data_IF_367424301157
#
_entry.id   IF_367424301157
#
_cell.length_a   1.000
_cell.length_b   1.000
_cell.length_c   1.000
_cell.angle_alpha   90.00
_cell.angle_beta   90.00
_cell.angle_gamma   90.00
#
_symmetry.space_group_name_H-M   'P 1'
#
loop_
_entity.id
_entity.type
_entity.pdbx_description
1 polymer ?
2 polymer ?
3 polymer ?
4 non-polymer ?
5 non-polymer ?
6 non-polymer ?
7 non-polymer ?
8 non-polymer ?
#
# COMPACT_ATOMS: atom_id res chain seq x y z
CA UNK A 2 28.13 -28.72 -9.54
CA UNK A 3 27.40 -24.99 -9.72
CA UNK A 4 24.77 -22.82 -8.05
CA UNK A 5 23.36 -19.75 -9.80
CA UNK A 6 22.30 -16.77 -7.69
CA UNK A 7 19.55 -14.23 -8.12
CA UNK A 8 19.98 -11.10 -6.04
CA UNK A 9 16.53 -9.52 -5.83
CA UNK A 10 15.59 -6.15 -4.35
CA UNK A 11 17.87 -3.17 -3.77
CA UNK A 12 19.03 -4.80 -0.56
CA UNK A 13 19.54 -8.26 -2.03
CA UNK A 14 21.58 -6.35 -4.57
CA UNK A 15 23.64 -4.33 -2.05
CA UNK A 16 24.31 -7.52 -0.12
CA UNK A 17 24.90 -9.02 -3.52
CA UNK A 18 27.54 -6.50 -4.52
CA UNK A 19 29.12 -7.31 -1.14
CA UNK A 20 29.04 -11.11 -1.21
CA UNK A 21 30.12 -10.72 -4.79
CA UNK A 22 33.02 -8.59 -3.67
CA UNK A 23 34.37 -10.90 -1.01
CA UNK A 24 34.42 -13.49 -3.78
CA UNK A 25 36.95 -12.29 -6.32
CA UNK A 26 38.84 -10.97 -3.30
CA UNK A 27 39.63 -14.52 -2.21
CA UNK A 28 39.96 -15.91 -5.73
CA UNK A 29 42.53 -13.48 -7.12
CA UNK A 30 40.22 -12.13 -9.82
CA UNK A 31 40.50 -8.32 -9.74
CA UNK A 32 37.93 -5.82 -11.22
CA UNK A 33 38.25 -7.15 -14.73
CA UNK A 34 39.17 -10.84 -14.83
CA UNK A 61 36.31 -13.89 -15.52
CA UNK A 62 32.50 -13.83 -15.59
CA UNK A 63 30.08 -14.01 -12.63
CA UNK A 64 27.31 -16.59 -12.47
CA UNK A 65 24.27 -14.70 -11.24
CA UNK A 66 21.75 -11.99 -11.97
CA UNK A 67 20.40 -8.74 -10.51
CA UNK A 68 16.71 -7.78 -10.33
CA UNK A 69 15.06 -4.53 -9.22
CA UNK A 70 12.13 -2.33 -10.20
CA UNK A 71 14.07 0.81 -9.23
CA UNK A 72 16.83 1.48 -11.75
CA UNK A 73 19.02 3.77 -9.64
CA UNK A 74 20.10 0.84 -7.41
CA UNK A 75 21.20 -1.77 -9.97
CA UNK A 76 22.73 1.26 -11.60
CA UNK A 77 25.04 1.38 -8.57
CA UNK A 78 26.41 -1.90 -9.83
CA UNK A 79 26.54 -0.26 -13.25
CA UNK A 80 28.31 2.88 -11.98
CA UNK A 81 30.28 1.86 -8.91
CA UNK A 82 32.87 -0.82 -8.19
CA UNK A 83 32.69 -4.23 -9.88
CA UNK A 84 31.27 -2.33 -12.83
CA UNK A 85 32.65 -4.37 -15.75
CA UNK A 86 32.69 -7.73 -13.99
CA UNK A 87 29.06 -8.15 -15.06
CA UNK A 88 27.16 -8.50 -18.29
CA UNK A 89 24.48 -5.87 -18.85
CA UNK A 90 22.49 -9.02 -19.49
CA UNK A 91 22.57 -10.33 -15.90
CA UNK A 92 21.45 -6.91 -14.68
CA UNK A 93 17.66 -6.68 -14.95
CA UNK A 94 15.84 -3.42 -14.19
CA UNK A 95 12.32 -2.06 -14.53
CA UNK A 96 12.75 1.72 -14.84
CA UNK A 97 9.19 1.80 -13.56
CA UNK A 98 8.40 1.82 -9.88
CA UNK A 99 9.59 -0.24 -6.93
CA UNK A 100 6.78 0.31 -4.39
CA UNK A 101 7.29 -0.93 -0.89
CA UNK A 102 4.38 -3.22 -1.35
CA UNK A 103 4.30 -6.92 -2.07
CA UNK A 104 1.23 -6.95 -4.34
CA UNK A 105 2.54 -4.41 -6.82
CA UNK A 106 5.93 -6.06 -6.93
CA UNK A 107 4.58 -9.58 -7.19
CA UNK A 108 1.42 -9.11 -9.25
CA UNK A 109 0.88 -5.84 -11.14
CA UNK A 110 4.32 -4.45 -11.90
CA UNK A 111 6.83 -7.12 -10.91
CA UNK A 112 5.02 -9.40 -13.37
CA UNK A 113 6.10 -7.59 -16.51
CA UNK A 114 9.78 -8.25 -15.76
CA UNK A 115 9.67 -11.84 -14.51
CA UNK A 116 9.67 -13.45 -17.98
CA UNK A 117 12.80 -11.55 -18.89
CA UNK A 118 14.21 -12.30 -15.44
CA UNK A 119 13.59 -16.02 -15.83
CA UNK A 120 15.09 -15.96 -19.30
CA UNK A 121 18.48 -15.23 -17.76
CA UNK A 122 18.17 -17.91 -15.08
CA UNK A 123 17.34 -20.23 -17.99
CA UNK A 124 19.99 -18.76 -20.28
CA UNK A 125 22.60 -18.79 -17.49
CA UNK A 126 21.28 -22.15 -16.27
CA UNK A 127 21.87 -23.72 -19.66
CA UNK A 128 25.38 -22.49 -20.41
CA UNK A 129 26.74 -24.35 -17.35
CA UNK A 130 27.43 -28.06 -16.69
CA UNK A 131 25.10 -30.02 -14.41
CA UNK A 132 24.23 -27.33 -11.85
CA UNK A 133 22.87 -27.79 -8.32
CA UNK A 134 20.63 -24.79 -7.75
CA UNK A 135 20.13 -21.04 -7.35
CA UNK A 136 21.29 -19.15 -4.29
CA UNK A 137 18.59 -16.45 -4.15
CA UNK A 138 19.26 -13.14 -2.34
CA UNK A 139 16.25 -11.11 -1.18
CA UNK A 140 15.11 -8.81 1.61
CA UNK A 141 11.86 -10.23 2.95
CA UNK A 142 10.21 -6.92 3.79
CA UNK A 143 10.50 -4.96 0.57
CA UNK A 144 8.56 -4.46 -2.62
CA UNK A 145 10.89 -5.88 -5.25
CA UNK A 146 12.37 -8.20 -2.68
CA UNK A 147 9.29 -9.75 -1.15
CA UNK A 148 6.78 -9.71 -3.97
CA UNK A 149 8.80 -10.28 -7.12
CA UNK A 150 10.96 -13.12 -5.83
CA UNK A 151 7.82 -14.65 -4.48
CA UNK A 152 6.93 -15.42 -8.06
CA UNK A 153 10.53 -15.81 -9.22
CA UNK A 154 11.18 -18.65 -6.81
CA UNK A 155 7.62 -19.56 -7.68
CA UNK A 156 8.35 -19.95 -11.38
CA UNK A 157 11.59 -21.85 -10.49
CA UNK A 158 10.09 -24.56 -8.31
CA UNK A 159 8.19 -25.56 -11.43
CA UNK A 160 10.84 -25.07 -14.10
CA UNK A 161 13.52 -26.89 -12.11
CA UNK A 162 11.76 -28.71 -9.31
CA UNK A 163 14.72 -31.07 -9.68
CA UNK A 164 17.26 -28.84 -7.93
CA UNK A 165 18.13 -26.84 -4.84
CA UNK A 166 16.37 -23.62 -3.92
CA UNK A 167 18.27 -22.12 -1.04
CA UNK A 168 17.11 -18.58 -0.54
CA UNK A 169 19.27 -16.34 1.57
CA UNK A 170 16.97 -13.81 3.27
CA UNK A 171 17.37 -10.73 5.48
CA UNK A 172 14.18 -10.94 7.45
CA UNK A 173 12.61 -7.90 9.36
CA UNK A 174 14.53 -6.34 12.25
CA UNK A 175 12.67 -7.34 15.46
CA UNK A 176 12.09 -3.71 16.54
CA UNK A 177 14.12 -1.67 14.11
CA UNK A 178 12.13 -2.24 10.94
CA UNK A 179 12.08 0.37 8.22
CA UNK A 180 9.06 0.21 5.91
CA UNK A 181 5.81 0.97 7.67
CA UNK A 182 4.21 -2.09 6.15
CA UNK A 183 7.19 -4.51 6.33
CA UNK A 184 5.09 -7.36 7.84
CA UNK A 185 2.54 -7.20 5.04
CA UNK A 186 5.48 -7.71 2.70
CA UNK A 187 7.06 -10.46 4.80
CA UNK A 188 4.09 -12.55 5.74
CA UNK A 189 3.51 -12.56 2.00
CA UNK A 190 6.96 -13.50 0.82
CA UNK A 191 7.02 -16.34 3.33
CA UNK A 192 3.73 -17.97 2.34
CA UNK A 193 4.36 -17.75 -1.38
CA UNK A 194 7.97 -18.94 -1.20
CA UNK A 195 7.40 -21.54 1.53
CA UNK A 196 6.07 -24.11 -0.89
CA UNK A 197 8.98 -23.43 -3.25
CA UNK A 198 12.29 -23.12 -1.39
CA UNK A 199 14.63 -25.89 -0.33
CA UNK A 200 16.40 -24.18 2.56
CA UNK A 201 15.97 -20.54 3.48
CA UNK A 202 18.95 -18.99 5.25
CA UNK A 203 18.18 -16.08 7.52
CA UNK A 204 20.29 -13.14 8.63
CA UNK A 205 18.63 -10.54 10.87
CA UNK A 206 19.64 -6.99 10.02
CA UNK A 207 19.35 -5.70 13.62
CA UNK A 208 20.83 -8.69 15.42
CA UNK A 209 23.86 -8.10 13.17
CA UNK A 210 24.22 -4.56 14.46
CA UNK A 211 24.62 -5.91 17.95
CA UNK A 212 27.54 -7.87 16.63
CA UNK A 213 28.92 -4.59 15.24
CA UNK A 214 28.44 -2.89 18.59
CA UNK A 215 29.30 -5.76 20.96
CA UNK A 216 31.70 -7.88 18.94
CA UNK A 217 33.69 -5.40 16.92
CA UNK A 218 32.79 -2.08 18.50
CA UNK A 219 31.51 0.59 16.11
CA UNK A 220 28.41 2.78 16.31
CA UNK A 221 29.22 3.72 12.72
CA UNK A 222 28.01 0.59 10.89
CA UNK A 223 27.17 1.47 7.31
CA UNK A 224 24.90 -0.89 5.41
CA UNK A 225 28.10 -1.53 3.51
CA UNK A 226 29.25 -3.40 6.61
CA UNK A 227 26.38 -5.70 7.42
CA UNK A 228 26.84 -6.62 3.81
CA UNK A 229 30.54 -7.42 4.37
CA UNK A 230 29.40 -9.64 7.14
CA UNK A 231 26.75 -11.68 5.43
CA UNK A 232 29.21 -11.22 2.60
CA UNK A 233 31.34 -13.40 4.86
CA UNK A 234 28.94 -15.97 6.27
CA UNK A 235 27.78 -16.49 2.69
CA UNK A 236 31.31 -17.02 1.45
CA UNK A 237 31.43 -19.91 3.87
CA UNK A 238 28.33 -21.42 2.35
CA UNK A 239 28.94 -21.57 -1.41
CA UNK A 240 32.36 -20.18 -2.27
CA UNK A 241 34.62 -22.31 -0.05
CA UNK A 242 32.30 -25.27 0.31
CA UNK A 243 31.88 -25.82 -3.43
CA UNK A 244 35.66 -25.62 -3.03
CA UNK A 245 37.64 -28.84 -2.27
CA UNK A 246 38.43 -29.70 1.32
CA UNK A 247 38.87 -32.37 3.98
CA UNK A 248 35.12 -32.78 4.48
CA UNK A 249 33.25 -31.29 1.49
CA UNK A 250 29.57 -30.42 1.76
CA UNK A 251 27.44 -30.08 -1.39
CA UNK A 252 24.45 -27.72 -1.57
CA UNK A 253 22.07 -30.61 -1.63
CA UNK A 254 23.92 -31.79 1.51
CA UNK A 255 22.46 -28.80 3.32
CA UNK A 256 18.77 -29.16 2.74
CA UNK A 257 19.26 -32.88 3.42
CA UNK A 258 21.23 -32.57 6.63
CA UNK A 259 19.44 -29.29 7.44
CA UNK A 260 15.70 -29.56 6.86
CA UNK A 261 13.71 -32.11 8.81
CA UNK A 262 10.52 -31.11 7.05
CA UNK A 263 9.28 -29.84 3.64
CA UNK A 264 8.47 -26.39 4.97
CA UNK A 265 11.27 -24.49 3.19
CA UNK A 266 12.70 -24.41 6.68
CA UNK A 267 14.79 -21.50 7.65
CA UNK A 268 18.05 -22.06 9.48
CA UNK A 269 20.09 -19.14 10.94
CA UNK A 270 23.57 -18.01 9.89
CA UNK A 271 26.32 -17.56 12.47
CA UNK A 272 30.00 -16.81 12.20
CA UNK A 273 32.71 -17.40 14.78
CA UNK A 274 35.83 -15.23 14.58
CA UNK A 275 33.94 -11.97 14.45
CA UNK A 276 36.77 -10.21 16.20
CA UNK A 277 37.85 -6.63 15.47
CA UNK A 278 40.93 -6.01 13.31
CA UNK A 279 42.19 -3.20 15.48
CA UNK A 280 40.98 -3.34 19.02
CA UNK A 281 41.52 -6.61 20.80
CA UNK A 282 43.85 -9.30 19.60
CA UNK A 283 43.70 -12.79 20.84
CA UNK A 284 43.06 -13.89 17.21
CA UNK A 285 44.82 -17.26 17.85
CA UNK A 286 41.65 -18.72 19.24
CA UNK A 287 41.95 -22.48 18.63
CA UNK A 288 38.90 -24.34 17.43
CA UNK A 289 37.87 -25.28 20.93
CA UNK A 290 37.05 -21.56 21.27
CA UNK A 291 35.57 -20.41 17.97
CA UNK A 292 33.01 -23.22 18.11
CA UNK A 293 31.79 -22.34 21.54
CA UNK A 294 31.47 -18.77 20.26
CA UNK A 295 28.78 -19.87 17.87
CA UNK A 296 26.18 -21.01 20.36
CA UNK A 297 26.32 -17.98 22.61
CA UNK A 298 23.29 -16.06 21.35
CA UNK A 299 25.19 -12.79 21.00
CA UNK A 300 26.80 -13.77 17.75
CA UNK A 301 24.25 -15.14 15.38
CA UNK A 302 23.07 -12.60 12.85
CA UNK A 303 19.50 -13.11 14.09
CA UNK A 304 17.43 -11.73 16.97
CA UNK A 305 16.19 -15.24 17.69
CA UNK A 306 18.25 -15.74 20.84
CA UNK A 307 17.89 -19.46 21.72
CA UNK A 308 15.22 -18.34 24.19
CA UNK A 309 14.04 -21.97 24.15
CA UNK A 310 14.36 -23.00 20.54
CA UNK A 311 15.94 -26.43 20.53
CA UNK A 312 18.39 -26.86 17.70
CA UNK A 313 17.40 -29.72 15.42
CA UNK A 314 20.34 -29.72 13.03
CA UNK A 315 23.46 -27.63 12.65
CA UNK A 316 25.91 -27.56 9.76
CA UNK A 317 29.20 -26.52 11.22
CA UNK A 318 31.17 -25.27 8.27
CA UNK A 319 34.78 -24.75 9.26
CA UNK A 320 37.50 -23.31 7.10
CA UNK A 321 41.22 -22.85 7.60
CA UNK A 322 43.60 -24.92 9.74
CA UNK A 323 41.37 -27.39 11.58
CA UNK A 324 42.15 -30.92 12.83
CA UNK A 325 39.12 -33.21 12.44
CA UNK A 326 39.71 -34.51 15.97
CA UNK A 327 39.72 -30.96 17.26
CA UNK A 328 36.23 -30.78 15.83
CA UNK A 329 35.19 -34.34 16.60
CA UNK A 330 35.82 -33.28 20.20
CA UNK A 331 34.97 -29.61 20.36
CA UNK A 332 31.56 -30.73 19.17
CA UNK A 333 31.55 -33.70 21.55
CA UNK A 334 32.09 -31.31 24.45
CA UNK A 335 29.09 -29.36 23.17
CA UNK A 336 26.83 -32.37 22.64
CA UNK A 337 27.14 -32.75 26.40
CA UNK A 338 26.54 -29.20 27.62
CA UNK A 339 22.81 -29.99 27.76
CA UNK A 340 21.97 -26.34 28.37
CA UNK A 341 22.23 -26.42 24.55
CA UNK A 342 19.34 -28.92 24.42
CA UNK A 343 18.90 -30.47 20.93
CA UNK A 344 15.60 -31.86 19.76
CA UNK A 345 14.47 -35.28 21.00
CA UNK A 346 13.82 -37.11 17.75
CA UNK A 347 17.32 -36.14 16.84
CA UNK A 348 20.22 -38.21 18.18
CA UNK A 349 23.00 -36.42 16.38
CA UNK A 350 22.42 -33.28 14.34
CA UNK A 351 25.90 -31.99 13.57
CA UNK A 352 27.06 -31.83 9.98
CA UNK A 353 30.78 -31.10 10.20
CA UNK A 354 31.94 -29.32 7.07
CA UNK A 355 35.70 -28.80 6.82
CA UNK A 356 37.34 -26.64 4.19
CA UNK A 357 41.02 -25.84 3.76
CA UNK A 358 41.65 -22.24 2.69
CA UNK A 359 41.20 -19.97 5.77
CA UNK A 360 38.71 -17.03 5.53
CA UNK A 361 39.56 -13.88 3.57
CA UNK A 362 38.89 -10.54 5.17
CA UNK A 363 38.50 -7.25 3.33
CA UNK A 364 41.97 -5.61 3.03
CA UNK A 365 41.00 -2.88 5.46
CA UNK A 366 37.39 -3.01 6.56
CA UNK A 367 37.02 -3.95 10.23
CA UNK A 368 37.07 -7.76 10.21
CA UNK A 369 39.87 -9.24 12.32
CA UNK A 370 41.35 -11.81 9.89
CA UNK A 371 41.91 -15.11 11.68
CA UNK A 372 43.25 -18.38 10.30
CA UNK A 373 40.10 -20.37 10.91
CA UNK A 374 36.38 -19.69 11.32
CA UNK A 375 33.04 -21.40 11.96
CA UNK A 376 30.01 -20.44 9.86
CA UNK A 377 27.45 -22.57 11.60
CA UNK A 378 23.91 -22.41 10.43
CA UNK A 379 20.95 -24.29 11.84
CA UNK A 380 17.24 -24.87 12.24
CA UNK A 381 16.21 -23.88 15.75
CA UNK A 382 12.77 -24.19 17.29
CA UNK A 383 13.73 -20.67 18.20
CA UNK A 384 12.28 -18.99 15.18
CA UNK A 385 8.95 -20.10 16.69
CA UNK A 386 9.52 -16.69 18.19
CA UNK A 387 10.77 -14.51 15.33
CA UNK A 388 7.86 -15.70 13.16
CA UNK A 389 5.40 -15.19 15.99
CA UNK A 390 6.56 -11.63 16.72
CA UNK A 391 6.38 -10.87 13.00
CA UNK A 392 3.00 -12.41 12.49
CA UNK A 393 1.44 -10.54 15.38
CA UNK A 394 2.71 -7.30 13.79
CA UNK A 395 0.76 -8.10 10.64
CA UNK A 396 -2.55 -8.67 12.43
CA UNK A 397 -2.45 -5.40 14.26
CA UNK A 398 -2.46 -3.59 10.93
CA UNK A 399 -4.60 -5.98 8.96
CA UNK A 400 -6.96 -5.76 11.89
CA UNK A 401 -7.56 -2.22 10.58
CA UNK A 402 -6.72 -2.83 6.95
CA UNK A 403 -4.07 -0.16 7.35
CA UNK A 404 -2.25 0.07 4.01
CA UNK A 405 -4.48 -2.53 2.44
CA UNK A 406 -5.90 -0.31 -0.26
CA UNK A 407 -2.36 -0.19 -1.58
CA UNK A 408 -2.32 -3.82 -2.52
CA UNK A 409 -5.92 -4.42 -3.48
CA UNK A 410 -5.56 -1.66 -6.02
CA UNK A 411 -2.64 -3.71 -7.22
CA UNK A 412 -4.25 -7.02 -8.09
CA UNK A 413 -4.59 -8.77 -4.74
CA UNK A 414 -7.56 -9.46 -2.54
CA UNK A 415 -8.80 -9.96 0.99
CA UNK A 416 -7.95 -13.50 0.04
CA UNK A 417 -4.20 -13.37 -0.41
CA UNK A 418 -3.80 -11.57 2.91
CA UNK A 419 -6.19 -13.53 5.12
CA UNK A 420 -5.22 -16.70 3.34
CA UNK A 421 -1.47 -16.09 3.77
CA UNK A 422 -2.01 -15.28 7.40
CA UNK A 423 -3.67 -18.65 7.97
CA UNK A 424 -0.63 -19.93 6.07
CA UNK A 425 1.97 -18.79 8.54
CA UNK A 426 -0.39 -19.69 11.37
CA UNK A 427 0.47 -23.34 10.60
CA UNK A 428 4.12 -22.28 10.61
CA UNK A 429 3.74 -21.18 14.22
CA UNK A 430 2.22 -24.59 14.97
CA UNK A 431 4.72 -26.39 12.79
CA UNK A 432 7.81 -24.90 14.41
CA UNK A 433 6.05 -25.68 17.69
CA UNK A 434 5.14 -29.31 17.07
CA UNK A 435 8.47 -30.39 15.55
CA UNK A 436 9.81 -29.44 18.96
CA UNK A 437 8.85 -28.65 22.56
CA UNK A 438 7.36 -32.16 22.47
CA UNK A 439 8.73 -35.70 22.78
CA UNK B 2 11.30 8.45 -13.31
CA UNK B 3 9.81 11.98 -13.49
CA UNK B 4 7.43 14.65 -12.13
CA UNK B 5 5.93 17.95 -13.35
CA UNK B 6 5.65 20.81 -10.89
CA UNK B 7 2.56 23.03 -10.88
CA UNK B 8 2.62 26.71 -9.71
CA UNK B 9 -1.10 27.40 -9.13
CA UNK B 10 -2.05 30.95 -8.16
CA UNK B 11 0.31 33.70 -7.01
CA UNK B 12 1.50 32.12 -3.81
CA UNK B 13 1.99 28.72 -5.33
CA UNK B 14 3.74 30.76 -7.96
CA UNK B 15 5.85 33.01 -5.72
CA UNK B 16 7.00 29.77 -4.10
CA UNK B 17 7.70 28.29 -7.50
CA UNK B 18 10.40 30.90 -7.82
CA UNK B 19 11.84 29.76 -4.51
CA UNK B 20 11.39 26.05 -5.09
CA UNK B 21 13.19 26.43 -8.37
CA UNK B 22 15.63 28.97 -7.01
CA UNK B 23 16.79 26.22 -4.69
CA UNK B 24 16.40 22.95 -6.55
CA UNK B 25 18.41 24.38 -9.46
CA UNK B 26 21.45 25.13 -7.28
CA UNK B 27 20.84 21.64 -5.85
CA UNK B 28 21.34 20.62 -9.46
CA UNK B 29 23.80 23.22 -10.76
CA UNK B 30 21.44 24.82 -13.27
CA UNK B 31 22.12 28.54 -13.76
CA UNK B 32 19.33 30.84 -15.06
CA UNK B 33 19.40 29.64 -18.67
CA UNK B 34 22.80 28.03 -18.23
CA UNK B 35 23.30 24.29 -17.93
CA UNK B 36 24.79 21.93 -15.41
CA UNK B 37 27.71 23.64 -13.64
CA UNK B 38 27.24 20.98 -10.97
CA UNK B 39 30.09 20.93 -8.50
CA UNK B 40 29.70 17.17 -8.84
CA UNK B 41 28.59 14.66 -11.47
CA UNK B 42 25.80 13.03 -9.46
CA UNK B 43 23.48 16.06 -9.56
CA UNK B 44 22.82 15.13 -13.18
CA UNK B 45 22.17 11.42 -13.64
CA UNK B 46 18.68 11.93 -12.24
CA UNK B 47 17.77 15.54 -13.10
CA UNK B 48 15.26 14.47 -15.73
CA UNK B 49 12.78 14.26 -12.86
CA UNK B 50 12.41 18.05 -13.23
CA UNK B 51 13.80 19.12 -16.61
CA UNK B 52 13.94 18.49 -20.37
CA UNK B 53 16.67 18.14 -22.99
CA UNK B 54 16.48 20.57 -25.95
CA UNK B 55 19.62 22.58 -26.58
CA UNK B 56 22.43 21.00 -24.57
CA UNK B 57 22.95 23.64 -21.90
CA UNK B 58 19.29 24.44 -21.49
CA UNK B 59 17.57 21.98 -19.16
CA UNK B 60 14.24 23.73 -18.66
CA UNK B 61 12.16 23.22 -15.53
CA UNK B 62 9.12 21.12 -16.34
CA UNK B 63 6.51 22.94 -14.29
CA UNK B 64 3.34 24.85 -15.01
CA UNK B 65 2.59 28.47 -14.09
CA UNK B 66 -1.13 28.95 -13.69
CA UNK B 67 -2.52 32.34 -12.68
CA UNK B 68 -5.30 34.82 -13.58
CA UNK B 69 -3.24 37.85 -12.50
CA UNK B 70 -0.62 38.90 -15.02
CA UNK B 71 1.53 41.12 -12.75
CA UNK B 72 2.44 38.05 -10.68
CA UNK B 73 3.93 35.72 -13.29
CA UNK B 74 5.25 38.95 -14.80
CA UNK B 75 7.27 39.47 -11.62
CA UNK B 76 8.48 35.90 -11.50
CA UNK B 77 9.34 36.06 -15.18
CA UNK B 78 10.96 39.51 -14.90
CA UNK B 79 13.30 38.79 -12.00
CA UNK B 80 16.12 36.26 -11.26
CA UNK B 81 15.66 32.68 -12.51
CA UNK B 82 12.48 33.95 -14.13
CA UNK B 83 13.95 33.50 -17.61
CA UNK B 84 14.42 29.71 -17.54
CA UNK B 85 10.81 28.65 -17.97
CA UNK B 86 9.86 28.14 -21.61
CA UNK B 87 7.10 30.73 -22.28
CA UNK B 88 4.86 27.83 -23.21
CA UNK B 89 4.78 27.12 -19.44
CA UNK B 90 3.05 30.41 -18.61
CA UNK B 91 -0.68 29.69 -18.63
CA UNK B 92 -1.97 33.11 -17.67
CA UNK B 93 -5.51 34.42 -17.41
CA UNK B 94 -5.42 38.19 -17.89
CA UNK B 95 -9.02 38.14 -16.65
CA UNK B 96 -9.89 39.57 -13.25
CA UNK B 97 -8.10 37.14 -10.91
CA UNK B 98 -10.77 37.89 -8.30
CA UNK B 99 -10.13 36.47 -4.84
CA UNK B 100 -13.05 34.11 -5.24
CA UNK B 101 -12.68 30.33 -5.18
CA UNK B 102 -15.72 30.32 -7.38
CA UNK B 103 -14.19 32.84 -9.75
CA UNK B 104 -11.17 30.66 -10.42
CA UNK B 105 -12.86 27.28 -10.36
CA UNK B 106 -16.17 27.74 -12.19
CA UNK B 107 -16.26 30.96 -14.10
CA UNK B 108 -12.92 32.44 -14.85
CA UNK B 109 -10.54 29.55 -14.29
CA UNK B 110 -12.73 26.98 -15.99
CA UNK B 111 -11.90 28.65 -19.28
CA UNK B 112 -8.14 28.84 -18.85
CA UNK B 113 -8.15 25.18 -17.81
CA UNK B 114 -8.20 23.53 -21.24
CA UNK B 115 -5.26 25.73 -22.28
CA UNK B 116 -3.49 24.34 -19.21
CA UNK B 117 -4.33 20.64 -19.44
CA UNK B 118 -3.02 21.04 -22.97
CA UNK B 119 0.43 21.73 -21.64
CA UNK B 120 0.22 19.44 -18.60
CA UNK B 121 -0.05 16.78 -21.33
CA UNK B 122 2.74 18.19 -23.46
CA UNK B 123 4.94 17.86 -20.37
CA UNK B 124 3.60 14.50 -19.22
CA UNK B 125 4.10 12.96 -22.65
CA UNK B 126 7.60 14.42 -22.52
CA UNK B 127 9.55 11.20 -22.19
CA UNK B 128 10.51 8.15 -20.12
CA UNK B 129 8.06 7.33 -17.33
CA UNK B 130 6.01 9.81 -15.32
CA UNK B 131 5.80 9.44 -11.53
CA UNK B 132 3.51 12.31 -10.45
CA UNK B 133 3.03 16.08 -10.26
CA UNK B 134 4.04 18.62 -7.62
CA UNK B 135 1.41 21.22 -6.77
CA UNK B 136 2.02 24.51 -4.97
CA UNK B 137 -0.66 27.00 -3.99
CA UNK B 138 -2.57 28.64 -1.17
CA UNK B 139 -6.01 27.62 -0.04
CA UNK B 140 -6.89 31.25 0.62
CA UNK B 141 -7.60 32.80 -2.77
CA UNK B 142 -8.93 32.38 -6.29
CA UNK B 143 -6.14 31.26 -8.59
CA UNK B 144 -4.90 29.14 -5.73
CA UNK B 145 -7.65 27.11 -4.12
CA UNK B 146 -10.19 27.27 -6.91
CA UNK B 147 -8.30 27.10 -10.19
CA UNK B 148 -5.47 24.99 -8.82
CA UNK B 149 -7.89 22.67 -7.12
CA UNK B 150 -9.47 22.23 -10.52
CA UNK B 151 -6.18 21.61 -12.27
CA UNK B 152 -5.82 18.54 -10.14
CA UNK B 153 -9.38 17.25 -10.37
CA UNK B 154 -8.59 17.12 -14.09
CA UNK B 155 -5.07 15.75 -13.69
CA UNK B 156 -6.45 12.91 -11.50
CA UNK B 157 -8.85 11.92 -14.27
CA UNK B 158 -6.12 11.90 -16.86
CA UNK B 159 -3.63 9.74 -14.98
CA UNK B 160 -5.19 8.12 -11.90
CA UNK B 161 -1.92 6.19 -11.91
CA UNK B 162 0.75 8.84 -11.46
CA UNK B 163 0.87 10.37 -7.97
CA UNK B 164 -0.12 13.84 -6.75
CA UNK B 165 1.79 15.62 -4.03
CA UNK B 166 0.15 18.80 -2.92
CA UNK B 167 1.90 21.63 -1.10
CA UNK B 168 -0.86 23.74 0.44
CA UNK B 169 -0.47 26.91 2.45
CA UNK B 170 -3.44 26.27 4.72
CA UNK B 171 -4.84 29.54 6.22
CA UNK B 172 -2.68 30.49 9.17
CA UNK B 173 -4.56 30.93 12.46
CA UNK B 174 -3.71 34.06 14.52
CA UNK B 175 -4.18 36.38 11.50
CA UNK B 176 -5.71 35.69 8.10
CA UNK B 177 -4.02 37.36 5.14
CA UNK B 178 -7.43 37.46 3.48
CA UNK B 179 -11.06 37.69 4.61
CA UNK B 180 -13.08 34.96 2.97
CA UNK B 181 -10.09 32.67 3.55
CA UNK B 182 -12.20 29.82 5.08
CA UNK B 183 -14.39 30.04 1.99
CA UNK B 184 -11.56 29.69 -0.51
CA UNK B 185 -10.05 27.11 1.87
CA UNK B 186 -12.80 24.78 2.94
CA UNK B 187 -13.63 24.63 -0.76
CA UNK B 188 -10.15 23.62 -1.85
CA UNK B 189 -9.39 21.11 0.93
CA UNK B 190 -12.58 19.41 -0.20
CA UNK B 191 -11.06 18.93 -3.72
CA UNK B 192 -7.78 17.81 -2.15
CA UNK B 193 -9.17 15.05 0.15
CA UNK B 194 -10.41 13.59 -3.09
CA UNK B 195 -7.77 13.84 -5.77
CA UNK B 196 -4.13 14.41 -4.69
CA UNK B 197 -2.75 11.56 -2.51
CA UNK B 198 0.01 13.37 -0.56
CA UNK B 199 -0.43 16.90 0.81
CA UNK B 200 2.16 18.93 2.67
CA UNK B 201 0.42 21.77 4.58
CA UNK B 202 2.53 24.78 5.46
CA UNK B 203 1.52 27.76 7.65
CA UNK B 204 2.92 31.23 7.06
CA UNK B 205 2.91 31.75 10.86
CA UNK B 206 4.21 28.32 11.82
CA UNK B 207 7.10 29.42 9.61
CA UNK B 208 7.54 32.87 11.07
CA UNK B 209 7.82 31.29 14.49
CA UNK B 210 10.14 28.54 13.28
CA UNK B 211 11.92 31.28 11.34
CA UNK B 212 12.16 33.97 14.00
CA UNK B 213 13.07 31.77 16.98
CA UNK B 214 14.78 28.79 15.30
CA UNK B 215 16.63 31.25 13.09
CA UNK B 216 17.17 34.36 15.19
CA UNK B 217 16.08 35.96 11.88
CA UNK B 218 14.46 39.30 12.82
CA UNK B 219 13.08 40.33 9.41
CA UNK B 220 11.64 37.14 7.88
CA UNK B 221 10.56 38.37 4.48
CA UNK B 222 8.24 36.17 2.42
CA UNK B 223 11.14 35.17 0.22
CA UNK B 224 12.47 33.51 3.35
CA UNK B 225 9.38 31.57 4.41
CA UNK B 226 9.12 30.42 0.82
CA UNK B 227 12.79 29.57 0.87
CA UNK B 228 12.40 27.45 4.01
CA UNK B 229 9.43 25.60 2.55
CA UNK B 230 11.15 24.98 -0.79
CA UNK B 231 13.94 23.50 1.34
CA UNK B 232 11.62 20.73 2.52
CA UNK B 233 10.03 19.91 -0.84
CA UNK B 234 13.59 19.42 -2.15
CA UNK B 235 14.41 16.93 0.60
CA UNK B 236 11.23 15.05 -0.26
CA UNK B 237 11.22 14.54 -4.02
CA UNK B 238 14.43 15.45 -5.84
CA UNK B 239 16.39 14.10 -2.90
CA UNK B 240 15.08 10.55 -3.02
CA UNK B 241 15.82 10.63 -6.72
CA UNK B 242 19.38 10.33 -5.52
CA UNK B 243 21.22 7.18 -4.42
CA UNK B 244 21.07 5.96 -0.83
CA UNK B 245 21.73 2.97 1.38
CA UNK B 246 17.96 2.86 1.71
CA UNK B 247 16.21 5.07 -0.78
CA UNK B 248 12.54 5.60 -1.33
CA UNK B 249 10.50 7.64 -3.85
CA UNK B 250 7.11 9.39 -3.84
CA UNK B 251 5.35 6.06 -3.81
CA UNK B 252 7.35 4.47 -0.95
CA UNK B 253 6.59 7.76 0.78
CA UNK B 254 3.01 7.37 -0.24
CA UNK B 255 2.72 3.62 0.26
CA UNK B 256 4.19 3.91 3.76
CA UNK B 257 2.41 7.02 4.86
CA UNK B 258 -1.19 6.68 3.93
CA UNK B 259 -3.01 4.04 5.94
CA UNK B 260 -6.40 5.18 4.74
CA UNK B 261 -7.30 6.53 1.22
CA UNK B 262 -8.48 9.99 2.35
CA UNK B 263 -5.08 11.08 1.06
CA UNK B 264 -4.19 12.50 4.41
CA UNK B 265 -2.07 15.55 4.87
CA UNK B 266 1.36 15.69 6.38
CA UNK B 267 3.50 18.32 8.01
CA UNK B 268 7.06 18.73 6.73
CA UNK B 269 10.05 19.52 8.94
CA UNK B 270 13.65 20.20 7.98
CA UNK B 271 16.68 19.03 9.96
CA UNK B 272 19.58 21.40 10.44
CA UNK B 273 17.70 24.54 11.25
CA UNK B 274 20.32 26.58 13.06
CA UNK B 275 20.93 30.35 12.91
CA UNK B 276 23.85 31.40 10.70
CA UNK B 277 27.11 32.33 12.45
CA UNK B 278 27.01 31.29 16.13
CA UNK B 279 24.55 28.40 16.32
CA UNK B 280 26.69 26.64 13.62
CA UNK B 281 27.15 24.14 16.36
CA UNK B 282 27.43 21.21 14.02
CA UNK B 283 25.63 19.21 16.68
CA UNK B 284 24.38 17.18 13.76
CA UNK B 285 25.83 13.77 14.66
CA UNK B 286 22.21 12.52 14.21
CA UNK B 287 20.53 12.45 17.60
CA UNK B 288 20.58 16.15 16.96
CA UNK B 289 18.55 15.85 13.79
CA UNK B 290 15.91 13.62 15.33
CA UNK B 291 16.02 15.92 18.31
CA UNK B 292 15.12 18.67 15.85
CA UNK B 293 12.58 17.10 13.46
CA UNK B 294 10.55 15.51 16.24
CA UNK B 295 10.03 18.53 18.49
CA UNK B 296 6.81 20.56 18.45
CA UNK B 297 8.16 23.80 17.08
CA UNK B 298 9.90 23.01 13.80
CA UNK B 299 6.78 21.51 12.27
CA UNK B 300 5.88 23.78 9.34
CA UNK B 301 2.30 22.97 10.27
CA UNK B 302 0.41 25.15 12.72
CA UNK B 303 -0.74 22.41 15.00
CA UNK B 304 1.61 20.72 17.43
CA UNK B 305 2.26 16.96 17.12
CA UNK B 306 2.29 16.75 20.90
CA UNK B 307 -1.46 17.29 20.50
CA UNK B 308 -2.20 14.05 18.69
CA UNK B 309 -0.70 10.66 17.77
CA UNK B 310 1.06 9.94 14.51
CA UNK B 311 0.10 7.34 11.93
CA UNK B 312 3.25 7.49 9.93
CA UNK B 313 6.50 9.33 9.84
CA UNK B 314 9.17 9.50 7.19
CA UNK B 315 12.56 10.78 8.13
CA UNK B 316 13.99 11.22 4.71
CA UNK B 317 17.65 11.83 5.67
CA UNK B 318 20.22 12.82 3.04
CA UNK B 319 23.83 12.81 4.21
CA UNK B 320 26.27 9.96 4.98
CA UNK B 321 25.28 8.25 8.28
CA UNK B 322 25.13 4.87 9.98
CA UNK B 323 22.12 2.78 9.09
CA UNK B 324 22.62 1.83 12.70
CA UNK B 325 22.63 5.25 14.38
CA UNK B 326 19.67 6.06 12.16
CA UNK B 327 17.66 2.90 12.46
CA UNK B 328 18.47 2.97 16.17
CA UNK B 329 17.60 6.54 17.16
CA UNK B 330 14.23 6.22 15.44
CA UNK B 331 13.46 3.50 17.95
CA UNK B 332 14.11 5.22 21.27
CA UNK B 333 12.14 8.04 19.72
CA UNK B 334 9.33 5.56 19.15
CA UNK B 335 9.55 4.43 22.77
CA UNK B 336 10.13 7.70 24.64
CA UNK B 337 6.91 8.86 23.02
CA UNK B 338 4.93 5.63 22.79
CA UNK B 339 2.17 7.82 24.16
CA UNK B 340 1.72 9.69 20.90
CA UNK B 341 2.64 7.54 17.97
CA UNK B 342 -0.44 5.32 17.60
CA UNK B 343 -0.08 1.61 18.35
CA UNK B 344 -1.75 -0.46 15.64
CA UNK B 345 1.36 0.21 13.58
CA UNK B 346 4.33 -1.57 15.12
CA UNK B 347 6.79 0.68 13.24
CA UNK B 348 5.16 4.00 12.36
CA UNK B 349 8.43 5.45 11.26
CA UNK B 350 9.67 5.04 7.71
CA UNK B 351 13.41 5.57 7.76
CA UNK B 352 14.74 6.73 4.44
CA UNK B 353 18.37 7.44 3.66
CA UNK B 354 19.88 9.26 0.73
CA UNK B 355 23.62 9.87 0.46
CA UNK B 356 24.50 13.28 -0.94
CA UNK B 357 23.25 16.04 1.41
CA UNK B 358 21.99 19.58 0.79
CA UNK B 359 24.78 21.07 -1.32
CA UNK B 360 26.49 23.11 1.39
CA UNK B 361 25.53 21.05 4.44
CA UNK B 362 27.01 17.90 6.01
CA UNK B 363 23.83 16.19 7.16
CA UNK B 364 20.09 16.90 6.90
CA UNK B 365 16.79 14.98 7.09
CA UNK B 366 13.37 15.95 5.81
CA UNK B 367 10.46 14.98 8.03
CA UNK B 368 7.07 14.12 6.64
CA UNK B 369 4.65 13.49 9.45
CA UNK B 370 1.16 12.08 9.12
CA UNK B 371 -0.08 13.00 12.56
CA UNK B 372 -3.65 13.02 13.78
CA UNK B 373 -2.83 16.42 15.17
CA UNK B 374 -3.73 18.07 11.92
CA UNK B 375 -7.25 17.41 13.03
CA UNK B 376 -6.98 20.60 15.06
CA UNK B 377 -6.56 22.67 11.92
CA UNK B 378 -9.29 21.58 9.61
CA UNK B 379 -11.33 22.11 12.75
CA UNK B 380 -10.14 25.69 12.80
CA UNK B 381 -10.84 26.26 9.14
CA UNK B 382 -14.18 24.47 9.36
CA UNK B 383 -15.12 26.64 12.32
CA UNK B 384 -14.36 29.96 10.60
CA UNK B 385 -16.60 28.79 7.79
CA UNK B 386 -19.74 28.08 9.78
CA UNK B 387 -19.35 31.22 11.92
CA UNK B 388 -19.53 33.17 8.67
CA UNK B 389 -21.42 30.83 6.47
CA UNK B 390 -24.26 31.00 8.95
CA UNK B 391 -24.67 34.63 7.85
CA UNK B 392 -23.67 34.00 4.22
CA UNK B 393 -21.08 36.75 4.75
CA UNK B 394 -19.30 37.37 1.48
CA UNK B 395 -21.31 34.73 -0.26
CA UNK B 396 -22.76 36.92 -3.00
CA UNK B 397 -19.28 37.06 -4.57
CA UNK B 398 -19.47 33.32 -5.01
CA UNK B 399 -23.07 32.70 -6.04
CA UNK B 400 -23.07 35.82 -8.21
CA UNK B 401 -20.29 33.97 -10.00
CA UNK B 402 -22.45 30.97 -10.69
CA UNK B 403 -22.06 28.88 -7.57
CA UNK B 404 -24.44 26.91 -5.35
CA UNK B 405 -25.71 27.23 -1.77
CA UNK B 406 -25.31 23.47 -1.64
CA UNK B 407 -21.70 23.66 -2.89
CA UNK B 408 -20.46 25.34 0.27
CA UNK B 409 -22.54 22.94 2.31
CA UNK B 410 -20.88 20.07 0.53
CA UNK B 411 -17.29 21.08 1.10
CA UNK B 412 -17.61 22.02 4.73
CA UNK B 413 -19.33 18.76 5.55
CA UNK B 414 -16.84 16.72 3.53
CA UNK B 415 -13.80 18.45 4.93
CA UNK B 416 -15.66 18.58 8.25
CA UNK B 417 -16.13 14.79 8.23
CA UNK B 418 -12.47 14.58 7.30
CA UNK B 419 -11.80 15.96 10.80
CA UNK B 420 -13.98 13.30 12.30
CA UNK B 421 -12.23 10.33 10.69
CA UNK B 422 -8.74 11.54 11.62
CA UNK B 423 -9.84 11.25 15.27
CA UNK B 424 -10.83 7.63 14.70
CA UNK B 425 -7.12 6.86 15.06
CA UNK B 426 -6.11 9.37 17.73
CA UNK B 427 -8.26 6.89 19.69
CA UNK C 7 -34.23 2.60 16.80
CA UNK C 8 -33.86 -0.59 14.85
CA UNK C 9 -31.75 -3.57 15.60
CA UNK C 10 -31.99 -5.68 12.54
CA UNK C 11 -29.59 -8.55 12.33
CA UNK C 12 -27.51 -8.72 9.24
CA UNK C 13 -28.72 -11.06 6.61
CA UNK C 14 -26.67 -12.73 3.94
CA UNK C 15 -27.08 -15.93 2.12
CA UNK C 16 -25.33 -18.52 0.06
CA UNK C 17 -26.38 -19.94 -3.26
CA UNK C 18 -24.95 -22.64 -5.41
CA UNK C 19 -25.38 -22.78 -9.16
CA UNK C 20 -26.32 -25.81 -11.06
CA UNK C 21 -24.51 -27.11 -14.11
CA UNK C 22 -22.93 -24.76 -16.52
CA UNK C 23 -21.95 -25.52 -20.01
CA UNK C 24 -18.21 -25.38 -19.89
CA UNK C 25 -18.08 -28.23 -17.45
CA UNK C 26 -20.61 -29.94 -19.59
CA UNK C 27 -17.84 -30.57 -22.05
CA UNK C 28 -15.44 -31.02 -19.24
CA UNK C 29 -17.32 -33.49 -17.16
CA UNK C 30 -15.78 -31.85 -14.19
CA UNK C 31 -17.02 -32.76 -10.80
CA UNK C 32 -18.85 -30.66 -8.31
CA UNK C 33 -17.04 -29.08 -5.46
CA UNK C 34 -20.03 -27.50 -3.96
CA UNK C 35 -21.51 -29.95 -1.51
CA UNK C 36 -23.73 -28.61 1.21
CA UNK C 37 -26.01 -30.21 3.69
CA UNK C 38 -28.50 -28.28 5.67
CA UNK C 39 -26.93 -25.07 6.85
CA UNK C 40 -23.44 -26.24 6.23
CA UNK C 41 -21.74 -26.04 2.92
CA UNK C 42 -18.49 -27.76 2.37
CA UNK C 43 -15.88 -27.21 -0.21
CA UNK C 44 -13.39 -29.81 -1.08
CA UNK C 45 -10.07 -29.29 -2.66
CA UNK C 46 -9.50 -31.37 -5.70
CA UNK C 47 -6.13 -29.82 -5.10
CA UNK C 48 -5.47 -32.46 -2.52
CA UNK C 49 -7.95 -34.65 -0.76
CA UNK C 50 -5.37 -34.71 2.01
CA UNK C 51 -6.81 -31.44 3.21
CA UNK C 52 -9.97 -31.76 5.14
CA UNK C 53 -12.70 -29.81 3.58
CA UNK C 54 -13.96 -26.93 5.56
CA UNK C 55 -17.59 -26.35 5.94
CA UNK C 56 -19.69 -23.43 6.86
CA UNK C 57 -22.64 -23.27 9.05
CA UNK C 58 -23.67 -20.49 6.80
CA UNK C 59 -26.69 -18.47 7.78
CA UNK C 60 -28.69 -19.45 4.79
CA UNK C 61 -27.29 -22.27 2.73
CA UNK C 62 -28.93 -23.12 -0.53
CA UNK C 63 -28.42 -26.13 -2.72
CA UNK C 64 -29.78 -24.98 -6.00
CA UNK C 65 -27.23 -27.13 -7.67
CA UNK C 66 -29.54 -30.01 -8.36
CA UNK C 67 -32.99 -29.28 -9.75
CA UNK C 68 -36.42 -28.80 -8.36
CA UNK C 69 -37.08 -32.49 -8.73
CA UNK C 70 -34.70 -33.10 -5.90
CA UNK C 71 -36.26 -32.39 -2.57
CA UNK C 72 -33.23 -30.71 -1.15
CA UNK C 73 -33.40 -27.99 -3.75
CA UNK C 74 -33.39 -24.24 -3.23
CA UNK C 75 -36.27 -22.60 -5.01
CA UNK C 76 -36.50 -18.88 -5.50
CA UNK C 77 -39.80 -19.43 -3.82
CA UNK C 78 -38.14 -20.72 -0.68
CA UNK C 79 -35.58 -18.00 -0.53
CA UNK C 80 -38.15 -15.41 -1.52
CA UNK C 81 -40.03 -16.41 1.59
CA UNK C 82 -36.93 -16.60 3.65
CA UNK C 83 -35.12 -13.46 2.71
CA UNK C 84 -37.96 -12.60 2.27
CA UNK C 85 -41.50 -12.21 3.43
CA UNK C 86 -39.90 -10.67 6.48
CA UNK C 87 -37.89 -8.52 4.16
CA UNK C 88 -40.89 -6.78 2.70
CA UNK C 89 -42.30 -6.58 6.16
CA UNK C 90 -39.38 -4.35 6.96
CA UNK C 91 -40.62 -2.13 4.16
CA UNK C 92 -43.97 -1.26 5.60
CA UNK C 93 -42.70 -1.81 9.15
CA UNK C 94 -40.75 1.34 8.71
CA UNK C 95 -37.14 0.69 8.10
CA UNK C 96 -35.56 0.80 4.68
CA UNK C 97 -34.53 -2.55 3.29
CA UNK C 98 -31.64 -3.73 1.17
CA UNK C 99 -30.21 -6.80 -0.49
CA UNK C 100 -27.40 -7.43 -2.90
CA UNK C 101 -26.17 -10.27 -4.93
CA UNK C 102 -22.49 -11.00 -4.54
CA UNK C 103 -20.86 -13.89 -6.39
CA UNK C 104 -18.99 -14.78 -9.57
CA UNK C 105 -20.32 -14.04 -12.98
CA UNK C 106 -22.53 -16.65 -14.49
CA UNK C 107 -23.12 -17.16 -10.80
CA UNK C 108 -26.80 -16.65 -10.45
CA UNK C 109 -27.45 -12.99 -9.80
CA UNK C 110 -29.59 -12.85 -12.88
CA UNK C 111 -30.96 -16.27 -12.24
CA UNK C 112 -32.06 -15.21 -8.84
CA UNK C 113 -33.18 -11.66 -9.49
CA UNK C 114 -34.69 -12.51 -12.83
CA UNK C 115 -35.81 -15.94 -11.84
CA UNK C 116 -37.41 -18.09 -14.46
CA UNK C 117 -40.78 -18.91 -15.92
CA UNK C 118 -42.53 -20.92 -13.27
CA UNK C 119 -43.69 -18.86 -10.34
CA UNK C 120 -41.52 -20.68 -7.86
CA UNK C 121 -38.48 -19.79 -9.91
CA UNK C 122 -39.92 -16.52 -11.12
CA UNK C 123 -37.41 -14.98 -8.82
CA UNK C 124 -37.32 -12.69 -5.88
CA UNK C 125 -37.68 -9.15 -7.08
CA UNK C 126 -40.73 -9.56 -9.32
CA UNK C 127 -42.43 -11.18 -6.40
CA UNK C 128 -41.50 -8.24 -4.20
CA UNK C 129 -43.26 -5.93 -6.59
CA UNK C 130 -46.49 -7.86 -6.93
CA UNK C 131 -46.47 -8.71 -3.28
CA UNK C 132 -46.09 -5.09 -2.34
CA UNK C 133 -48.60 -4.19 -4.98
CA UNK C 134 -51.03 -6.85 -3.88
CA UNK C 135 -50.94 -5.63 -0.31
CA UNK C 136 -51.23 -1.99 -0.98
CA UNK C 137 -53.83 -2.91 -3.57
CA UNK C 138 -55.95 -4.61 -0.94
CA UNK C 139 -56.18 -1.50 1.06
CA UNK C 140 -57.82 0.63 -1.52
CA UNK C 141 -59.37 2.43 1.38
CA UNK C 142 -58.88 6.13 1.60
CA UNK C 143 -57.29 6.00 5.01
CA UNK C 144 -54.49 3.77 3.95
CA UNK C 145 -53.03 5.67 1.07
CA UNK C 146 -49.95 4.14 -0.37
CA UNK C 147 -47.63 5.42 -3.01
CA UNK C 148 -44.82 3.57 -4.60
CA UNK C 149 -41.87 4.58 -6.63
CA UNK C 150 -39.18 2.79 -8.55
CA UNK C 151 -35.97 3.54 -10.40
CA UNK C 152 -33.35 1.58 -12.32
CA UNK C 153 -29.85 3.02 -12.26
CA UNK C 154 -26.47 1.64 -13.15
CA UNK C 155 -22.86 2.47 -12.64
CA UNK C 156 -20.43 1.25 -15.22
CA UNK C 157 -16.91 2.59 -15.09
CA UNK C 158 -17.96 5.10 -12.46
CA UNK C 159 -20.45 6.19 -15.04
CA UNK C 160 -24.02 6.49 -13.99
CA UNK C 161 -27.09 6.23 -16.07
CA UNK C 162 -30.79 5.84 -15.65
CA UNK C 163 -31.72 2.54 -17.21
CA UNK C 164 -35.24 3.80 -17.10
CA UNK C 165 -34.46 6.23 -19.85
CA UNK C 166 -31.92 5.07 -22.35
CA UNK C 167 -32.35 8.43 -23.94
CA UNK C 168 -29.96 10.35 -21.84
CA UNK C 169 -26.47 9.12 -22.43
CA UNK C 170 -24.81 11.82 -20.45
CA UNK C 171 -24.04 11.05 -16.90
CA UNK C 172 -26.52 11.39 -14.14
CA UNK C 173 -25.76 14.36 -11.97
CA UNK C 174 -26.42 14.14 -8.33
CA UNK C 175 -26.54 16.62 -5.58
CA UNK C 176 -27.42 16.16 -2.00
CA UNK C 177 -29.96 18.21 -0.19
CA UNK C 178 -30.56 20.04 3.00
CA UNK C 179 -32.00 16.61 3.48
CA UNK C 180 -28.41 15.74 2.79
CA UNK C 181 -29.28 12.38 1.31
CA UNK C 182 -28.23 12.03 -2.25
CA UNK C 183 -30.76 12.98 -4.84
CA UNK C 184 -29.93 12.37 -8.47
CA UNK C 185 -30.99 15.08 -10.82
CA UNK C 186 -30.90 13.34 -14.17
CA UNK C 187 -33.57 10.84 -13.42
CA UNK C 188 -37.23 10.51 -14.05
CA UNK C 189 -38.88 8.56 -11.33
CA UNK C 190 -41.75 6.45 -12.48
CA UNK C 191 -44.45 6.15 -9.88
CA UNK C 192 -46.15 2.83 -10.42
CA UNK C 193 -49.70 2.14 -9.43
CA UNK C 194 -50.38 -1.40 -10.49
CA UNK C 195 -47.72 -3.99 -11.16
CA UNK C 196 -48.06 -4.03 -14.88
CA UNK C 197 -46.88 -0.46 -14.81
CA UNK C 198 -43.60 -1.44 -13.13
CA UNK C 199 -43.16 -4.53 -15.24
CA UNK C 200 -43.29 -2.47 -18.38
CA UNK C 201 -40.55 -0.59 -16.61
CA UNK C 202 -38.68 -3.75 -15.84
CA UNK C 203 -39.18 -4.26 -19.53
CA UNK C 204 -38.19 -0.72 -20.48
CA UNK C 205 -35.10 -1.39 -18.44
CA UNK C 206 -34.15 -4.93 -19.41
CA UNK C 207 -34.90 -4.01 -22.95
CA UNK C 208 -31.98 -1.68 -22.56
CA UNK C 209 -29.90 -4.39 -21.03
CA UNK C 210 -30.51 -7.00 -23.68
CA UNK C 211 -29.42 -4.40 -26.15
CA UNK C 212 -26.35 -5.22 -28.17
CA UNK C 213 -24.80 -1.80 -28.08
CA UNK C 214 -24.06 -2.45 -24.44
CA UNK C 215 -22.62 -5.88 -24.85
CA UNK C 216 -19.63 -4.07 -26.23
CA UNK C 217 -18.17 -2.45 -23.15
CA UNK C 218 -20.15 -5.07 -21.23
CA UNK C 219 -21.68 -2.37 -19.08
CA UNK C 220 -23.95 -4.92 -17.53
CA UNK C 221 -21.17 -7.07 -16.24
CA UNK C 222 -18.56 -4.66 -15.01
CA UNK C 223 -21.06 -2.09 -13.78
CA UNK C 224 -23.61 -2.69 -11.10
CA UNK C 225 -27.37 -2.45 -11.34
CA UNK C 226 -29.82 -1.37 -8.68
CA UNK C 227 -33.55 -1.21 -8.18
CA UNK C 228 -34.89 1.36 -5.80
CA UNK C 229 -38.43 1.26 -4.64
CA UNK C 230 -39.34 4.42 -2.83
CA UNK C 231 -42.32 3.19 -0.93
CA UNK C 232 -44.54 5.32 1.30
CA UNK C 233 -47.32 4.33 3.67
CA UNK C 234 -49.72 7.13 4.48
CA UNK C 235 -52.06 6.88 7.44
CA UNK C 236 -55.29 8.87 7.54
CA UNK C 237 -56.78 9.78 10.86
CA UNK C 238 -60.38 10.05 11.81
CA UNK C 239 -60.21 12.32 14.80
CA UNK C 240 -58.10 14.97 13.27
CA UNK C 241 -57.93 14.90 9.50
CA UNK C 242 -54.23 14.14 9.33
CA UNK C 243 -51.95 11.79 7.45
CA UNK C 244 -48.93 10.31 9.04
CA UNK C 245 -46.47 9.34 6.44
CA UNK C 246 -44.01 6.54 6.34
CA UNK C 247 -41.37 6.01 3.80
CA UNK C 248 -39.12 3.09 3.26
CA UNK C 249 -36.73 2.57 0.45
CA UNK C 250 -36.00 -1.01 -0.45
CA UNK C 251 -33.28 -1.34 -3.01
CA UNK C 252 -32.14 -4.25 -5.02
CA UNK C 253 -28.58 -4.73 -6.03
CA UNK C 254 -27.19 -6.97 -8.62
CA UNK C 255 -23.56 -6.64 -7.87
CA UNK C 256 -21.09 -7.32 -10.53
CA UNK C 257 -19.31 -10.49 -11.34
CA UNK C 258 -16.64 -10.82 -8.71
CA UNK C 267 -4.83 -3.80 -17.46
CA UNK C 268 -6.76 -1.91 -20.05
CA UNK C 269 -9.89 -0.11 -19.04
CA UNK C 270 -10.95 -3.17 -17.13
CA UNK C 271 -8.08 -2.05 -14.96
CA UNK C 272 -9.73 1.23 -14.24
CA UNK C 273 -13.04 -0.42 -13.60
CA UNK C 274 -11.61 -3.38 -11.78
CA UNK C 275 -9.81 -1.24 -9.28
CA UNK C 276 -12.99 0.65 -8.55
CA UNK C 277 -14.93 -2.59 -8.59
CA UNK C 278 -12.59 -3.79 -5.91
CA UNK C 279 -13.41 -0.59 -4.17
CA UNK C 280 -17.10 -1.22 -4.52
CA UNK C 281 -16.97 -4.81 -3.32
CA UNK C 282 -14.51 -3.81 -0.65
CA UNK C 283 -16.44 -0.79 0.51
CA UNK C 284 -19.80 -2.47 0.61
CA UNK C 285 -18.36 -5.40 2.45
CA UNK C 286 -16.68 -3.57 5.23
CA UNK C 287 -19.87 -1.58 5.42
CA UNK C 288 -21.95 -4.72 5.77
CA UNK C 289 -19.51 -6.48 8.07
CA UNK C 290 -19.06 -3.55 10.36
CA UNK C 291 -22.79 -3.37 10.22
CA UNK C 292 -22.93 -7.00 11.21
CA UNK C 293 -20.56 -5.93 13.94
CA UNK C 294 -22.83 -3.35 15.46
CA UNK C 295 -25.38 -6.08 15.87
CA UNK C 296 -23.01 -8.38 17.68
CA UNK C 297 -22.33 -5.48 19.97
CA UNK C 298 -25.13 -4.84 22.32
CA UNK C 299 -26.77 -1.48 22.28
CA UNK C 308 -18.84 6.37 13.72
CA UNK C 309 -17.43 7.10 10.31
CA UNK C 310 -18.86 5.04 7.54
CA UNK C 311 -17.38 3.66 4.45
CA UNK C 312 -20.21 5.16 2.43
CA UNK C 313 -18.38 8.37 1.76
CA UNK C 314 -15.78 6.31 -0.03
CA UNK C 315 -17.43 5.30 -3.22
CA UNK C 316 -20.42 7.04 -4.62
CA UNK C 317 -22.36 3.83 -4.85
CA UNK C 318 -22.36 3.37 -1.12
CA UNK C 319 -22.99 7.08 -1.16
CA UNK C 320 -26.42 6.18 -2.44
CA UNK C 321 -26.36 3.05 -0.39
CA UNK C 322 -25.60 5.06 2.67
CA UNK C 323 -29.21 5.52 3.65
CA UNK C 324 -30.77 2.17 2.96
CA UNK C 325 -27.98 0.55 4.89
CA UNK C 326 -26.42 1.12 8.24
CA UNK C 327 -29.02 3.21 9.94
CA UNK C 328 -32.67 2.35 10.22
CA UNK C 329 -32.50 -0.70 8.07
CA UNK C 330 -32.00 -4.40 7.66
CA UNK C 331 -29.79 -5.60 4.86
CA UNK C 332 -29.40 -8.84 3.02
CA UNK C 333 -26.75 -10.54 0.97
CA UNK C 334 -26.85 -13.72 -1.11
CA UNK C 335 -23.56 -14.86 -2.56
CA UNK C 336 -23.90 -17.06 -5.61
CA UNK C 337 -21.18 -19.65 -5.78
CA UNK C 338 -19.82 -21.93 -8.50
CA UNK C 339 -20.59 -25.49 -9.27
CA UNK C 340 -17.40 -25.94 -11.21
CA UNK C 341 -14.56 -27.94 -9.79
CA UNK C 342 -12.53 -25.50 -11.78
CA UNK C 343 -12.44 -21.91 -10.58
CA UNK C 344 -12.39 -23.87 -7.41
CA UNK C 345 -9.95 -21.43 -5.92
CA UNK C 346 -12.06 -18.51 -6.95
CA UNK C 347 -15.22 -19.87 -5.48
CA UNK C 348 -12.92 -20.82 -2.66
CA UNK C 349 -12.42 -17.11 -2.49
CA UNK C 350 -16.02 -16.07 -2.30
CA UNK C 351 -16.97 -18.52 0.37
CA UNK C 352 -14.07 -16.90 2.16
CA UNK C 353 -14.72 -13.26 1.37
CA UNK C 354 -18.16 -14.25 2.48
CA UNK C 355 -17.05 -15.69 5.81
CA UNK C 356 -14.96 -12.90 7.21
CA UNK C 357 -17.80 -10.65 6.15
CA UNK C 358 -19.88 -11.94 9.02
CA UNK C 359 -18.48 -14.58 11.34
CA UNK C 360 -17.44 -18.05 10.23
CA UNK C 361 -19.62 -19.95 12.69
CA UNK C 362 -18.68 -23.45 11.89
X LIG D 1 47.01 -13.89 20.47
X LIG E 1 14.72 -0.80 -3.95
X LIG F 1 11.52 -2.26 -2.98
X LIG F 1 12.44 -1.06 -3.14
X LIG F 1 10.58 -2.45 -4.17
X LIG F 1 10.58 -2.12 -1.79
X LIG F 1 12.58 -3.52 -2.77
X LIG F 1 13.72 -3.64 -1.60
X LIG F 1 15.05 -3.39 -2.15
X LIG F 1 13.48 -4.97 -0.92
X LIG F 1 13.32 -2.62 -0.54
X LIG F 1 13.98 -1.97 0.67
X LIG F 1 13.00 -1.00 1.25
X LIG F 1 15.31 -1.42 0.34
X LIG F 1 14.10 -3.21 1.74
X LIG F 1 14.70 -2.82 2.97
X LIG F 1 14.84 -3.89 4.00
X LIG F 1 16.09 -4.61 3.82
X LIG F 1 14.93 -3.24 5.36
X LIG F 1 14.49 -4.13 6.35
X LIG F 1 16.42 -2.90 5.45
X LIG F 1 16.81 -2.85 6.82
X LIG F 1 17.09 -4.06 4.71
X LIG F 1 18.26 -3.70 3.89
X LIG F 1 18.32 -2.80 2.87
X LIG F 1 19.51 -2.68 2.33
X LIG F 1 20.29 -3.56 3.04
X LIG F 1 21.64 -3.86 2.92
X LIG F 1 22.43 -3.38 2.11
X LIG F 1 22.08 -4.83 3.85
X LIG F 1 21.28 -5.44 4.80
X LIG F 1 21.85 -6.30 5.58
X LIG F 1 19.98 -5.15 4.93
X LIG F 1 19.55 -4.21 4.03
X LIG G 1 -4.24 33.96 -5.36
X LIG G 1 -4.33 32.59 -5.89
X LIG G 1 -3.08 34.67 -5.69
X LIG G 1 -5.63 34.74 -5.72
X LIG G 1 -4.18 33.81 -3.79
X LIG G 1 -3.02 34.35 -2.71
X LIG G 1 -1.75 33.61 -2.94
X LIG G 1 -2.95 35.86 -2.87
X LIG G 1 -3.64 33.85 -1.36
X LIG G 1 -3.29 34.50 -0.10
X LIG G 1 -2.71 33.62 0.91
X LIG G 1 -1.42 33.11 0.39
X LIG G 1 -2.28 34.31 2.24
X LIG G 1 -2.59 33.36 3.32
X LIG G 1 -0.74 34.53 2.22
X LIG G 1 -0.01 34.46 3.45
X LIG G 1 -0.26 33.43 1.28
X LIG G 1 0.87 33.81 0.42
X LIG G 1 0.63 34.80 -0.69
X LIG G 1 1.97 34.74 -1.13
X LIG G 1 2.86 33.98 -0.50
X LIG G 1 4.20 33.55 -0.45
X LIG G 1 5.02 34.06 -1.40
X LIG G 1 4.69 32.67 0.44
X LIG G 1 3.77 32.11 1.46
X LIG G 1 4.46 31.29 2.23
X LIG G 1 2.56 32.47 1.48
X LIG G 1 2.10 33.32 0.56
X LIG H 1 21.48 30.40 3.84
X LIG H 1 21.99 29.13 4.27
X LIG H 1 21.38 28.88 5.77
X LIG H 1 19.92 28.91 5.52
X LIG H 1 19.19 30.03 5.97
X LIG H 1 19.67 30.95 6.57
X LIG H 1 17.79 29.94 5.64
X LIG H 1 17.29 31.19 5.07
X LIG H 1 15.83 31.17 4.72
X LIG H 1 15.03 30.02 4.93
X LIG H 1 15.56 29.00 5.42
X LIG H 1 16.92 28.85 5.82
X LIG H 1 21.72 27.48 6.53
X LIG H 1 20.45 26.80 7.24
X LIG H 1 19.41 26.39 6.27
X LIG H 1 19.61 25.38 5.36
X LIG H 1 20.60 24.73 5.25
X LIG H 1 18.36 25.20 4.53
X LIG H 1 19.62 27.59 8.29
X LIG H 1 19.85 26.61 9.33
X LIG H 1 20.63 25.80 8.43
X LIG H 1 22.07 25.54 8.97
X LIG H 1 23.18 26.04 8.05
X LIG H 1 24.46 25.79 8.68
X LIG H 1 23.01 27.57 7.61
X LIG H 1 22.71 28.43 8.88
X LIG H 1 24.42 28.16 7.10
X LIG H 1 24.96 29.05 7.74
X LIG H 1 25.10 27.65 5.82
X LIG H 1 26.36 28.43 5.63
X LIG H 1 27.59 27.81 5.76
X LIG H 1 27.75 26.65 6.02
X LIG H 1 28.70 28.78 5.55
X LIG H 1 24.16 27.80 4.62
X LIG H 1 23.71 26.67 3.96
X LIG H 1 22.63 26.89 2.85
X LIG H 1 21.93 25.68 2.43
X LIG H 1 22.39 25.02 1.39
X LIG H 1 23.34 25.29 0.72
X LIG H 1 21.50 23.79 1.08
X LIG H 1 22.01 23.14 -0.07
X LIG H 1 20.04 24.28 0.90
X LIG H 1 20.07 25.34 -0.09
X LIG H 1 19.15 26.33 -0.14
X LIG H 1 18.21 26.41 0.63
X LIG H 1 19.40 27.35 -1.20
X LIG H 1 19.45 27.04 -2.56
X LIG H 1 19.71 28.06 -3.53
X LIG H 1 19.93 29.39 -3.10
X LIG H 1 19.90 29.70 -1.75
X LIG H 1 19.64 28.71 -0.79
X LIG H 1 19.09 23.11 0.55
X LIG H 1 18.44 22.45 1.61
X LIG H 1 17.55 21.37 1.35
X LIG H 1 17.33 20.94 0.03
X LIG H 1 17.97 21.59 -1.01
X LIG H 1 18.86 22.67 -0.77
X LIG H 1 21.53 27.91 3.33
X LIG H 1 24.10 25.23 4.27
X LIG H 1 23.64 29.27 4.19
X LIG H 1 24.16 29.58 2.72
X LIG H 1 24.11 30.49 5.00
#
# INVERSE_FOLDING_TARGET
MRECISIHVGQAGVQIGNACWELYCLEHGIQPDGQMPSDKTIGGGDDSFNTFFSETGAGKHVPRAVFVDLEPTVIDEVRTGTYRQLFHPEQLITGKEDAANNYARGHYTIGKEIIDLVLDRIRKLADQCTGLQGFSVFHSFGGGTGSGFTSLLMERLSVDYGKKSKLEFSIYPAPQVSTAVVEPYNSILTTHTTLEHSDCAFMVDNEAIYDICRRNLDIERPTYTNLNRLIGQIVSSITASLRFDGALNVDLTEFQTNLVPYPRGHFPLATYAPVISAEKAYHEQLSVAEITNACFEPANQMVKCDPRHGKYMACCLLYRGDVVPKDVNAAIATIKTKRTIQFVDWCPTGFKVGINYEPPTVVPGGDLAKVQRAVCMLSNTTAIAEAWARLDHKFDLMYAKRAFVHWYVGEGMEEGEFSEAREDMAALEKDYEEVGVDSVEGEGEEEGEEY
MREIVHIQAGQCGNQIGAKFWEVISDEHGIDPTGSYHGDSDLQLERINVYYNEAAGNKYVPRAILVDLEPGTMDSVRSGPFGQIFRPDNFVFGQSGAGNNWAKGHYTEGAELVDSVLDVVRKESESCDCLQGFQLTHSLGGGTGSGMGTLLISKIREEYPDRIMNTFSVVPSPKVSDTVVEPYNATLSVHQLVENTDETYCIDNEALYDICFRTLKLTTPTYGDLNHLVSATMSGVTTCLRFPGQLNADLRKLAVNMVPFPRLHFFMPGFAPLTSRGSQQYRALTVPELTQQMFDAKNMMAACDPRHGRYLTVAAVFRGRMSMKEVDEQMLNVQNKNSSYFVEWIPNNVKTAVCDIPPRGLKMSATFIGNSTAIQELFKRISEQFTAMFRRKAFLHWYTGEGMDEMEFTEAESNMNDLVSEYQQYQDATADEQGEFEEEGEEDEA
SDNAIAMAGASVKVAVRVRPFNSREMSRDSKCIIQMSGSTTTIVNPKQPKETPKSFSFDYSYWSHTSPEDINYASQKQVYRDIGEEMLQHAFEGYNVCIFAYGQTGAGKSYTMMGKQEKDQQGIIPQLCEDLFSRINDTTNDNMSYSVEVSYMEIYCERVRDLLNPKNKGNLRVREHPLLGPYVEDLSKLAVTSYNDIQDLMDSGNKARTVAATNMNETSSRSHAVFNIIFTQKRHDAETNITTEKVSKISLVDLAGSERADSTGAKGTRLKEGANINKSLTTLGKVISALAEMDSGPNKNKKKKKTDFIPYRDSVLTWLLRENLGGNSRTAMVAALSPADINYDETLSTLRYADRAKQIRCNAVINHHHHHHHH
ZN ZN
MG MG
GTP PG O1G O2G O3G O3B PB O1B O2B O3A PA O1A O2A O5' C5' C4' O4' C3' O3' C2' O2' C1' N9 C8 N7 C5 C6 O6 N1 C2 N2 N3 C4
GDP PB O1B O2B O3B O3A PA O1A O2A O5' C5' C4' O4' C3' O3' C2' O2' C1' N9 C8 N7 C5 C6 O6 N1 C2 N2 N3 C4
TA1 O01 C01 C02 O02 C03 O03 C04 C05 C06 C07 C08 C09 C10 C11 O04 C12 O05 C13 C14 O06 C15 C16 C17 O07 C18 C19 C20 O08 C21 O09 C22 O10 C23 C24 C25 C26 O11 C27 O12 C28 O13 C29 N01 C30 O14 C31 C32 C33 C34 C35 C36 C37 C38 C39 C40 C41 C42 C43 C44 C45 C46 C47
#
